data_IF_224565939342
#
_entry.id   IF_224565939342
#
_cell.length_a   1.000
_cell.length_b   1.000
_cell.length_c   1.000
_cell.angle_alpha   90.00
_cell.angle_beta   90.00
_cell.angle_gamma   90.00
#
_symmetry.space_group_name_H-M   'P 1'
#
loop_
_entity.id
_entity.type
_entity.pdbx_description
1 polymer ?
#
# COMPACT_ATOMS: atom_id res chain seq x y z
N UNK A 1 76.15 20.96 42.84
CA UNK A 1 76.98 21.03 41.73
C UNK A 1 76.77 19.25 41.43
N UNK A 2 76.13 18.76 40.15
CA UNK A 2 75.85 17.78 39.47
C UNK A 2 75.75 16.64 39.79
N UNK A 3 74.45 15.70 39.49
CA UNK A 3 74.24 14.60 39.52
C UNK A 3 75.05 13.70 38.48
N UNK A 4 75.18 12.32 39.08
CA UNK A 4 75.85 11.48 38.47
C UNK A 4 74.69 10.28 38.31
N UNK A 5 74.33 8.98 37.81
CA UNK A 5 73.51 8.05 37.13
C UNK A 5 73.22 8.11 36.15
N UNK A 6 73.44 7.76 34.90
CA UNK A 6 73.98 6.45 34.25
C UNK A 6 72.66 5.47 33.93
N UNK A 7 72.38 5.47 32.76
CA UNK A 7 71.99 4.39 31.81
C UNK A 7 71.27 3.16 33.12
N UNK A 8 69.88 2.87 32.35
CA UNK A 8 69.13 1.26 32.06
C UNK A 8 68.25 1.21 31.65
N UNK A 9 68.20 0.95 30.20
CA UNK A 9 67.41 0.28 29.60
C UNK A 9 66.66 -1.03 30.32
N UNK A 10 65.28 -0.94 30.58
CA UNK A 10 64.34 -1.59 30.73
C UNK A 10 62.89 -2.36 30.41
N UNK A 11 63.17 -3.46 29.55
CA UNK A 11 62.37 -3.74 28.81
C UNK A 11 60.54 -4.40 29.83
N UNK A 12 60.18 -3.92 29.43
CA UNK A 12 58.86 -4.10 30.06
C UNK A 12 57.79 -4.67 28.84
N UNK A 13 57.63 -5.85 29.07
CA UNK A 13 56.73 -6.90 28.44
C UNK A 13 55.56 -6.73 29.20
N UNK A 14 54.38 -5.31 28.68
CA UNK A 14 53.28 -5.95 29.06
C UNK A 14 52.41 -6.81 28.28
N UNK A 15 51.45 -7.74 28.70
CA UNK A 15 50.67 -8.51 28.34
C UNK A 15 49.78 -8.02 28.60
N UNK A 16 48.92 -7.10 28.12
CA UNK A 16 47.47 -6.74 28.21
C UNK A 16 46.34 -7.42 27.84
N UNK A 17 46.46 -8.64 28.28
CA UNK A 17 45.06 -9.18 28.35
C UNK A 17 43.73 -8.34 29.21
N UNK A 18 43.10 -7.66 28.01
CA UNK A 18 41.83 -7.17 28.70
C UNK A 18 40.95 -6.52 27.54
N UNK A 19 39.87 -7.10 27.29
CA UNK A 19 38.70 -6.53 27.01
C UNK A 19 38.82 -7.31 25.17
N UNK A 20 38.28 -8.23 24.73
CA UNK A 20 37.20 -8.80 23.82
C UNK A 20 36.08 -7.77 24.36
N UNK A 21 36.63 -6.50 23.47
CA UNK A 21 34.95 -5.54 23.32
C UNK A 21 34.18 -6.76 22.64
N UNK A 22 33.05 -7.09 23.12
CA UNK A 22 32.06 -7.59 22.67
C UNK A 22 31.72 -7.03 21.35
N UNK A 23 31.83 -7.69 20.38
CA UNK A 23 30.52 -7.05 18.78
C UNK A 23 29.44 -7.54 19.26
N UNK A 24 28.86 -6.92 19.95
CA UNK A 24 27.34 -6.85 19.44
C UNK A 24 27.05 -6.01 18.83
N UNK A 25 27.47 -6.90 17.70
CA UNK A 25 26.48 -6.98 16.39
C UNK A 25 25.18 -7.50 16.60
N UNK A 26 24.43 -6.63 17.22
CA UNK A 26 22.85 -6.36 17.00
C UNK A 26 22.63 -7.32 15.68
N UNK A 27 22.15 -8.56 15.93
CA UNK A 27 21.72 -9.00 14.85
C UNK A 27 20.72 -8.10 14.72
N UNK A 28 20.17 -7.26 14.16
CA UNK A 28 19.12 -6.78 13.52
C UNK A 28 18.49 -7.75 12.44
N UNK A 29 17.72 -8.92 12.89
CA UNK A 29 17.37 -9.10 11.98
C UNK A 29 16.57 -8.39 10.77
N UNK A 30 17.52 -8.46 9.83
CA UNK A 30 17.02 -7.54 9.00
C UNK A 30 15.93 -7.57 8.26
N UNK A 31 14.68 -7.76 8.40
CA UNK A 31 13.28 -7.98 8.29
C UNK A 31 13.14 -7.47 6.65
N UNK A 32 13.11 -8.50 5.55
CA UNK A 32 13.18 -7.25 4.30
C UNK A 32 12.03 -7.54 4.25
N UNK A 33 11.48 -7.03 2.83
CA UNK A 33 10.20 -7.03 1.83
C UNK A 33 9.76 -8.84 1.74
N UNK A 34 10.80 -9.80 1.42
CA UNK A 34 10.35 -10.89 1.15
C UNK A 34 10.29 -11.66 2.77
N UNK A 35 10.28 -11.03 3.91
CA UNK A 35 9.64 -11.81 5.05
C UNK A 35 8.22 -11.29 5.65
N UNK A 36 7.58 -10.26 4.72
CA UNK A 36 6.35 -9.76 5.56
C UNK A 36 5.30 -11.27 5.18
N UNK A 37 4.65 -11.44 5.92
CA UNK A 37 3.59 -11.96 6.09
C UNK A 37 2.57 -11.93 5.24
N UNK A 38 1.81 -11.38 4.56
CA UNK A 38 0.69 -11.05 3.61
C UNK A 38 -0.79 -11.77 4.12
N UNK A 39 -1.36 -10.40 4.50
CA UNK A 39 -2.50 -11.52 4.70
C UNK A 39 -3.50 -12.06 3.26
N UNK A 40 -4.13 -13.00 3.27
CA UNK A 40 -4.77 -13.32 2.17
C UNK A 40 -5.74 -12.81 1.27
N UNK A 41 -6.36 -11.70 2.69
CA UNK A 41 -7.19 -10.93 1.82
C UNK A 41 -6.19 -9.71 0.95
N UNK A 42 -5.63 -9.17 1.70
CA UNK A 42 -4.57 -8.26 0.88
C UNK A 42 -3.86 -8.65 -0.08
N UNK A 43 -3.24 -10.30 -0.35
CA UNK A 43 -2.85 -10.50 -1.20
C UNK A 43 -3.98 -10.77 -2.69
N UNK A 44 -4.91 -11.07 -2.39
CA UNK A 44 -6.25 -11.32 -3.49
C UNK A 44 -6.81 -9.72 -4.04
N UNK A 45 -6.56 -8.71 -3.01
CA UNK A 45 -6.84 -7.26 -3.49
C UNK A 45 -5.60 -6.43 -4.69
N UNK A 46 -4.61 -7.45 -3.90
CA UNK A 46 -2.83 -6.41 -4.18
C UNK A 46 -2.14 -7.38 -4.62
N UNK A 47 -2.39 -8.29 -5.75
CA UNK A 47 -1.19 -9.87 -6.27
C UNK A 47 -0.44 -8.84 -6.58
N UNK A 48 0.00 -7.39 -6.62
CA UNK A 48 1.61 -6.68 -7.03
C UNK A 48 2.09 -5.82 -5.97
N UNK A 49 1.59 -6.32 -3.94
CA UNK A 49 1.88 -6.03 -3.18
C UNK A 49 3.60 -5.96 -2.97
N UNK A 50 3.60 -7.25 -2.96
CA UNK A 50 5.22 -7.51 -3.06
C UNK A 50 5.97 -6.50 -3.92
N UNK A 51 5.81 -6.69 -5.63
CA UNK A 51 6.65 -5.79 -6.01
C UNK A 51 6.81 -4.43 -6.00
N UNK A 52 5.57 -3.54 -4.81
CA UNK A 52 5.76 -2.46 -4.58
C UNK A 52 6.52 -1.86 -3.13
N UNK A 53 6.77 -2.73 -2.39
CA UNK A 53 7.37 -2.80 -0.72
C UNK A 53 8.88 -2.29 -1.54
N UNK A 54 9.55 -1.85 -1.25
CA UNK A 54 10.14 -0.68 -1.07
C UNK A 54 11.63 -1.00 -0.16
N UNK A 55 11.13 -1.12 1.52
CA UNK A 55 11.72 -1.07 2.86
C UNK A 55 10.81 -1.51 3.87
N UNK A 56 11.08 -2.22 4.79
CA UNK A 56 10.14 -2.80 5.98
C UNK A 56 10.31 -1.80 6.83
N UNK A 57 9.47 -1.30 8.02
CA UNK A 57 9.26 -0.60 8.64
C UNK A 57 9.04 -1.20 9.91
N UNK A 58 9.76 -1.14 11.46
CA UNK A 58 8.77 -1.57 12.85
C UNK A 58 8.68 -0.66 13.58
N UNK A 59 7.38 -0.77 13.72
CA UNK A 59 7.02 0.15 15.24
C UNK A 59 6.40 -0.58 15.96
N UNK A 60 6.27 -0.33 17.34
CA UNK A 60 5.23 -1.09 18.36
C UNK A 60 5.67 -2.39 18.34
N UNK A 61 6.54 -3.29 17.79
CA UNK A 61 6.64 -4.64 17.24
C UNK A 61 5.71 -5.24 16.22
N UNK A 62 4.96 -4.54 15.08
CA UNK A 62 3.82 -4.32 13.99
C UNK A 62 5.16 -4.21 12.86
N UNK A 63 4.98 -5.06 11.77
CA UNK A 63 5.95 -4.48 10.97
C UNK A 63 4.94 -3.67 9.68
N UNK A 64 5.63 -2.86 8.85
CA UNK A 64 5.05 -2.27 7.88
C UNK A 64 5.45 -2.69 6.70
N UNK A 65 4.95 -2.15 5.67
CA UNK A 65 5.55 -2.62 4.25
C UNK A 65 5.67 -0.57 3.85
N UNK A 66 6.88 0.15 3.39
CA UNK A 66 6.67 1.63 3.00
C UNK A 66 6.99 0.77 1.39
N UNK A 67 5.90 2.05 0.68
CA UNK A 67 5.84 1.68 -0.64
C UNK A 67 5.55 3.57 -1.21
N UNK A 68 5.74 3.89 -2.61
CA UNK A 68 5.82 4.77 -3.08
C UNK A 68 4.86 4.43 -3.43
N UNK A 69 3.40 5.93 -3.94
CA UNK A 69 2.13 5.79 -4.71
C UNK A 69 2.10 7.20 -5.29
N UNK A 70 1.93 7.36 -6.71
CA UNK A 70 1.81 8.16 -7.40
C UNK A 70 0.17 8.98 -7.55
N UNK A 71 0.02 9.89 -6.73
CA UNK A 71 -1.51 10.60 -6.95
C UNK A 71 -2.23 10.72 -8.37
N UNK A 72 -3.31 10.30 -8.79
CA UNK A 72 -3.75 10.27 -10.30
C UNK A 72 -4.48 11.32 -10.29
N UNK A 73 -5.35 11.62 -9.23
CA UNK A 73 -6.50 12.06 -9.11
C UNK A 73 -6.96 12.36 -7.83
N UNK A 74 -7.97 13.53 -7.34
CA UNK A 74 -8.79 13.49 -6.09
C UNK A 74 -9.83 13.85 -6.25
N UNK A 75 -10.84 13.59 -5.64
CA UNK A 75 -12.25 14.07 -5.54
C UNK A 75 -12.79 13.90 -4.10
N UNK A 76 -12.43 15.52 -3.56
CA UNK A 76 -13.05 15.35 -1.96
C UNK A 76 -12.14 14.61 -1.12
N UNK A 77 -12.35 13.67 -0.30
CA UNK A 77 -11.49 13.02 0.14
C UNK A 77 -11.17 11.34 -0.47
N UNK A 78 -11.85 11.16 -1.58
CA UNK A 78 -11.50 10.04 -2.60
C UNK A 78 -10.16 10.60 -3.62
N UNK A 79 -8.93 9.44 -2.99
CA UNK A 79 -8.12 9.95 -4.02
C UNK A 79 -8.06 8.64 -4.61
N UNK A 80 -7.25 8.76 -5.72
CA UNK A 80 -7.28 7.82 -6.97
C UNK A 80 -5.56 7.71 -7.14
N UNK A 81 -5.29 6.67 -6.87
CA UNK A 81 -2.98 6.95 -7.11
C UNK A 81 -2.95 5.25 -7.96
N UNK A 82 -1.43 5.52 -8.30
CA UNK A 82 -0.70 4.27 -8.75
C UNK A 82 0.75 3.73 -7.95
N UNK A 83 0.80 2.63 -7.41
CA UNK A 83 1.71 2.11 -7.19
C UNK A 83 2.82 2.61 -7.75
N UNK A 84 4.32 3.10 -7.40
CA UNK A 84 5.48 3.04 -7.92
C UNK A 84 5.78 1.21 -7.64
N UNK A 85 6.40 0.73 -9.06
CA UNK A 85 6.90 -0.88 -8.01
C UNK A 85 9.05 -0.43 -8.19
N UNK A 86 9.17 -1.96 -7.37
CA UNK A 86 10.86 -1.63 -7.33
C UNK A 86 11.70 -1.50 -8.78
N UNK A 87 10.95 -2.20 -9.96
CA UNK A 87 11.47 -1.88 -11.52
C UNK A 87 11.43 -0.51 -11.80
N UNK A 88 10.80 -0.04 -11.30
CA UNK A 88 10.67 1.59 -11.75
C UNK A 88 8.77 1.74 -12.09
N UNK A 89 8.26 0.81 -12.97
CA UNK A 89 6.99 0.52 -13.53
C UNK A 89 6.03 1.03 -12.47
N UNK A 90 4.80 1.42 -13.28
CA UNK A 90 3.49 1.84 -12.16
C UNK A 90 2.95 0.79 -12.47
N UNK A 91 2.10 0.92 -11.14
CA UNK A 91 1.01 -0.31 -11.14
C UNK A 91 -0.67 -0.04 -11.30
N UNK A 92 -1.62 -0.62 -11.19
CA UNK A 92 -2.64 -0.65 -11.41
C UNK A 92 -3.13 0.81 -10.90
N UNK A 93 -3.87 2.02 -11.02
CA UNK A 93 -4.75 2.79 -10.73
C UNK A 93 -5.89 2.43 -9.99
N UNK A 94 -5.49 2.39 -8.51
CA UNK A 94 -6.75 2.36 -7.06
C UNK A 94 -7.15 3.73 -6.46
N UNK A 95 -8.47 3.02 -5.93
CA UNK A 95 -8.78 4.39 -5.16
C UNK A 95 -9.17 4.14 -3.90
N UNK A 96 -9.35 5.30 -3.06
CA UNK A 96 -9.61 5.03 -1.45
C UNK A 96 -10.33 5.98 -0.73
N UNK A 97 -10.80 5.60 -0.73
CA UNK A 97 -11.41 6.57 1.24
C UNK A 97 -10.90 6.81 1.79
N UNK A 98 -10.34 7.95 1.87
CA UNK A 98 -9.49 8.44 3.08
C UNK A 98 -10.48 9.24 4.38
N UNK A 99 -10.11 9.31 5.69
CA UNK A 99 -11.13 9.61 6.90
C UNK A 99 -10.41 11.72 6.62
N UNK A 100 -11.48 12.35 6.72
CA UNK A 100 -11.01 13.65 7.12
C UNK A 100 -10.19 13.91 7.76
N UNK A 101 -9.65 13.47 9.00
CA UNK A 101 -8.67 13.76 9.98
C UNK A 101 -7.75 13.48 9.27
N UNK A 102 -7.38 12.45 8.05
CA UNK A 102 -6.07 12.15 7.64
C UNK A 102 -5.14 13.39 7.08
N UNK A 103 -3.94 13.20 7.00
CA UNK A 103 -3.15 13.98 6.43
C UNK A 103 -2.15 13.46 6.34
N UNK A 104 -1.27 13.29 4.85
CA UNK A 104 -0.02 13.31 4.21
C UNK A 104 1.25 14.34 4.55
N UNK A 105 2.24 13.69 5.11
CA UNK A 105 3.23 14.27 5.38
C UNK A 105 4.55 14.80 4.13
N UNK A 106 4.14 16.12 3.31
CA UNK A 106 5.36 15.72 2.12
C UNK A 106 6.28 17.32 2.30
N UNK A 107 7.52 16.93 2.86
CA UNK A 107 8.67 17.70 2.81
C UNK A 107 8.72 18.26 4.23
N UNK A 108 7.90 17.78 5.35
CA UNK A 108 7.98 18.56 6.37
C UNK A 108 6.74 18.94 6.21
N UNK A 109 5.86 19.23 5.91
CA UNK A 109 4.67 20.12 5.83
C UNK A 109 3.36 18.62 5.10
N UNK A 110 2.56 18.96 6.12
CA UNK A 110 1.13 18.32 6.15
C UNK A 110 0.07 18.40 5.60
N UNK A 111 -0.20 17.82 4.94
CA UNK A 111 -1.17 18.09 3.77
C UNK A 111 -2.70 17.13 4.02
N UNK A 112 -3.68 17.65 3.91
CA UNK A 112 -4.99 16.85 3.61
C UNK A 112 -5.21 16.41 2.14
N UNK A 113 -5.81 15.27 2.45
CA UNK A 113 -6.48 14.59 1.07
C UNK A 113 -6.36 15.16 -0.33
N UNK A 114 -7.35 16.63 0.28
CA UNK A 114 -7.77 17.24 -1.33
C UNK A 114 -7.10 18.26 -1.27
N UNK A 115 -6.27 18.52 -0.89
CA UNK A 115 -5.10 19.37 -1.22
C UNK A 115 -3.72 18.78 -1.74
N UNK A 116 -4.05 17.40 -1.75
CA UNK A 116 -2.90 16.54 -3.02
C UNK A 116 -3.25 17.53 -4.27
N UNK A 117 -1.91 17.17 -4.86
CA UNK A 117 -1.75 17.79 -6.20
C UNK A 117 -1.56 16.30 -7.68
N UNK A 118 -2.11 16.19 -8.78
CA UNK A 118 -1.97 14.94 -9.55
C UNK A 118 -0.10 15.08 -9.57
N UNK A 119 0.04 13.69 -9.83
CA UNK A 119 1.65 13.42 -9.97
C UNK A 119 2.32 13.57 -8.62
N UNK A 120 2.23 13.79 -8.24
CA UNK A 120 2.38 14.04 -6.29
C UNK A 120 2.70 12.86 -5.41
N UNK A 121 3.99 12.31 -5.43
CA UNK A 121 4.55 10.64 -4.73
C UNK A 121 4.62 11.30 -2.92
N UNK A 122 4.04 10.06 -2.95
CA UNK A 122 3.67 9.31 -1.74
C UNK A 122 4.47 8.59 -0.60
N UNK A 123 5.40 8.70 0.45
CA UNK A 123 5.61 7.08 0.90
C UNK A 123 4.56 6.90 1.92
N UNK A 124 3.89 5.44 1.56
CA UNK A 124 3.45 4.87 2.50
C UNK A 124 2.98 4.41 3.28
N UNK A 125 2.71 3.46 4.03
CA UNK A 125 2.69 2.61 5.23
C UNK A 125 1.68 1.29 5.06
N UNK A 126 2.42 0.42 4.63
CA UNK A 126 1.05 -0.36 4.58
C UNK A 126 1.54 -1.91 5.89
N UNK A 127 0.33 -2.00 6.67
CA UNK A 127 0.51 -3.02 7.56
C UNK A 127 0.16 -4.32 6.93
N UNK A 128 0.68 -5.40 7.33
CA UNK A 128 0.62 -7.05 7.16
C UNK A 128 -0.72 -7.32 6.96
N UNK A 129 -1.58 -6.97 7.78
CA UNK A 129 -3.06 -7.54 8.18
C UNK A 129 -4.00 -6.70 7.21
N UNK A 130 -4.12 -5.76 6.80
CA UNK A 130 -5.16 -4.82 6.27
C UNK A 130 -4.29 -3.50 4.96
N UNK A 131 -5.02 -3.11 4.11
CA UNK A 131 -4.37 -2.53 3.02
C UNK A 131 -4.96 -0.85 3.80
N UNK A 132 -4.28 -0.07 4.55
CA UNK A 132 -4.41 0.92 5.23
C UNK A 132 -3.00 2.08 4.54
N UNK A 133 -3.30 3.35 4.27
CA UNK A 133 -2.00 4.26 3.92
C UNK A 133 -1.96 5.32 5.59
N UNK A 134 -1.14 4.53 6.06
CA UNK A 134 -0.25 5.43 7.23
C UNK A 134 0.72 6.33 6.65
N UNK A 135 0.22 7.36 6.89
CA UNK A 135 1.01 8.51 6.00
C UNK A 135 1.74 9.51 7.42
N UNK A 136 2.86 9.17 7.84
CA UNK A 136 3.17 9.81 9.06
C UNK A 136 4.40 9.48 9.23
N UNK A 137 5.70 10.69 9.43
CA UNK A 137 7.18 10.43 10.06
C UNK A 137 8.10 10.02 9.47
N UNK A 138 9.59 10.36 9.56
CA UNK A 138 10.55 10.56 9.29
C UNK A 138 10.99 9.30 10.72
N UNK A 139 10.42 9.24 11.63
CA UNK A 139 10.15 8.21 12.47
C UNK A 139 9.18 7.39 12.39
N UNK A 140 8.66 7.57 11.42
CA UNK A 140 7.74 5.57 10.78
C UNK A 140 5.88 6.14 11.85
N UNK A 141 5.40 5.42 11.06
CA UNK A 141 3.56 5.69 11.25
C UNK A 141 3.52 5.50 12.85
N UNK A 142 2.80 6.53 13.47
CA UNK A 142 2.39 6.47 14.26
C UNK A 142 0.69 5.53 14.57
N UNK A 143 0.06 4.84 15.13
CA UNK A 143 -1.11 3.74 14.74
C UNK A 143 -2.57 4.88 15.41
N UNK A 144 -2.24 5.92 15.25
CA UNK A 144 -3.06 7.33 15.95
C UNK A 144 -3.18 7.58 14.22
N UNK A 145 -2.29 7.55 13.08
CA UNK A 145 -3.17 7.61 11.94
C UNK A 145 -3.50 6.56 10.95
N UNK A 146 -3.59 5.24 11.13
CA UNK A 146 -4.26 4.54 10.51
C UNK A 146 -5.73 4.35 10.15
N UNK A 147 -5.99 4.89 8.40
CA UNK A 147 -6.75 4.75 8.50
C UNK A 147 -7.07 3.49 7.78
N UNK A 148 -8.65 3.07 8.10
CA UNK A 148 -9.05 1.70 7.86
C UNK A 148 -9.45 1.99 6.34
N UNK A 149 -9.10 1.12 5.39
CA UNK A 149 -9.99 1.53 4.29
C UNK A 149 -11.07 0.42 4.42
N UNK A 150 -12.22 0.66 4.75
CA UNK A 150 -13.59 -0.02 4.46
C UNK A 150 -13.87 0.20 3.16
N UNK A 151 -13.84 -0.44 2.10
CA UNK A 151 -13.87 -0.65 0.76
C UNK A 151 -15.47 -0.86 0.76
N UNK A 152 -16.22 -0.27 0.59
CA UNK A 152 -17.53 0.09 0.48
C UNK A 152 -17.40 0.11 -0.94
N UNK A 153 -18.14 -1.94 -0.80
CA UNK A 153 -18.76 -2.92 -1.55
C UNK A 153 -19.29 -1.99 -2.44
N UNK A 154 -19.20 -1.16 -3.67
CA UNK A 154 -19.93 -1.10 -4.85
C UNK A 154 -20.47 -2.24 -5.43
N UNK A 155 -21.42 -2.39 -4.72
CA UNK A 155 -22.95 -2.98 -5.81
C UNK A 155 -23.13 -2.44 -6.53
N UNK A 156 -22.05 -3.27 -7.67
CA UNK A 156 -22.75 -2.65 -9.45
C UNK A 156 -23.90 -2.98 -9.43
N UNK A 157 -24.66 -1.40 -9.18
CA UNK A 157 -26.58 -1.57 -9.63
C UNK A 157 -26.24 -2.44 -10.45
N UNK A 158 -27.11 -3.56 -10.14
CA UNK A 158 -27.53 -5.01 -11.13
C UNK A 158 -28.22 -4.05 -12.22
N UNK A 159 -27.50 -3.95 -13.15
CA UNK A 159 -28.91 -3.03 -14.60
C UNK A 159 -29.07 -4.10 -14.70
N UNK A 160 -29.83 -4.99 -14.71
CA UNK A 160 -30.48 -5.90 -15.21
C UNK A 160 -32.20 -5.07 -15.48
N UNK A 161 -32.26 -3.99 -16.37
CA UNK A 161 -33.14 -3.33 -16.30
C UNK A 161 -34.09 -4.25 -17.05
N UNK A 162 -35.35 -4.51 -16.11
CA UNK A 162 -36.78 -5.75 -16.81
C UNK A 162 -37.16 -5.25 -17.72
N UNK A 163 -36.54 -3.92 -19.16
CA UNK A 163 -36.87 -3.75 -20.00
C UNK A 163 -36.80 -4.65 -20.73
N UNK A 164 -35.63 -5.35 -20.96
CA UNK A 164 -35.43 -6.68 -21.87
C UNK A 164 -36.01 -7.84 -21.82
N UNK A 165 -36.99 -8.29 -20.32
CA UNK A 165 -38.33 -9.14 -20.53
C UNK A 165 -39.51 -8.44 -21.06
N UNK A 166 -39.96 -6.95 -21.36
CA UNK A 166 -40.77 -6.55 -21.73
C UNK A 166 -40.50 -6.50 -23.40
N UNK A 167 -39.52 -6.46 -23.57
CA UNK A 167 -39.40 -6.35 -24.88
C UNK A 167 -39.23 -7.78 -25.29
N UNK A 168 -39.01 -9.09 -24.79
CA UNK A 168 -38.89 -10.30 -25.08
C UNK A 168 -40.44 -11.15 -25.28
N UNK A 169 -41.38 -10.07 -24.77
CA UNK A 169 -42.50 -10.80 -24.21
C UNK A 169 -43.29 -9.99 -25.29
N UNK A 170 -43.23 -8.16 -25.64
CA UNK A 170 -43.82 -7.98 -27.06
C UNK A 170 -43.21 -8.46 -28.36
N UNK A 171 -42.09 -8.52 -28.44
CA UNK A 171 -41.39 -9.86 -29.59
C UNK A 171 -42.03 -11.11 -29.81
N UNK A 172 -42.71 -11.60 -28.94
CA UNK A 172 -43.60 -13.31 -28.98
C UNK A 172 -44.89 -12.93 -29.14
N UNK A 173 -45.22 -11.61 -28.74
CA UNK A 173 -46.70 -11.76 -29.38
C UNK A 173 -46.84 -10.95 -30.60
N UNK A 174 -46.08 -10.05 -31.19
CA UNK A 174 -45.95 -10.09 -32.80
C UNK A 174 -45.35 -10.85 -33.59
N UNK A 175 -44.64 -12.07 -33.33
CA UNK A 175 -44.17 -13.53 -33.97
C UNK A 175 -45.59 -14.02 -34.13
N UNK A 176 -46.33 -14.43 -33.30
CA UNK A 176 -47.61 -15.20 -32.86
C UNK A 176 -48.86 -14.44 -33.39
N UNK A 177 -48.81 -13.17 -34.21
CA UNK A 177 -50.04 -12.53 -34.83
C UNK A 177 -49.27 -12.67 -36.28
N UNK A 178 -48.18 -12.66 -36.58
CA UNK A 178 -47.61 -12.76 -38.09
C UNK A 178 -48.22 -14.47 -38.15
N UNK A 179 -47.44 -15.71 -37.44
CA UNK A 179 -47.57 -16.64 -38.06
C UNK A 179 -49.39 -16.55 -38.12
N UNK A 180 -50.09 -16.32 -37.26
CA UNK A 180 -51.83 -16.44 -37.58
C UNK A 180 -52.24 -15.72 -38.40
N UNK A 181 -51.86 -14.83 -38.91
CA UNK A 181 -52.20 -13.76 -39.80
C UNK A 181 -51.96 -14.28 -40.93
N UNK A 182 -50.44 -15.06 -41.29
CA UNK A 182 -49.91 -15.92 -42.01
C UNK A 182 -50.93 -16.97 -42.80
N UNK A 183 -50.86 -18.02 -41.78
CA UNK A 183 -51.72 -19.15 -41.48
C UNK A 183 -53.20 -18.89 -42.17
N UNK A 184 -53.82 -17.72 -41.82
CA UNK A 184 -55.16 -17.71 -42.03
C UNK A 184 -55.31 -16.76 -43.78
N UNK A 185 -54.15 -16.01 -43.98
CA UNK A 185 -54.30 -15.69 -45.53
C UNK A 185 -53.99 -16.88 -46.49
N UNK A 186 -53.24 -17.82 -45.56
CA UNK A 186 -52.87 -19.43 -46.63
C UNK A 186 -54.26 -20.25 -46.62
N UNK A 187 -55.07 -19.95 -45.64
CA UNK A 187 -56.18 -20.90 -45.79
C UNK A 187 -57.92 -20.59 -46.23
N UNK A 188 -57.25 -19.09 -46.82
CA UNK A 188 -58.62 -18.13 -47.34
C UNK A 188 -58.64 -18.05 -48.73
#
# INVERSE_FOLDING_TARGET
MNKKIAIAVGMALSVSAGSLMAQDEAAASAVTCADLNWSAEVLALNPDIAAMCQSVYEKDGKMFAKASIEVVRVRGNRMTFRSLHTDGTMGDSRSVQLDSAWRAEIGGRSYRASDLMRGQQLNVYLPEDRFALAVTDADGPDEGDLVVIEEEVVEMPTTASPLFLIGAVGGAFLALGGMLSGIRRRFS
#
